data_IF_776353298366
#
_entry.id   IF_776353298366
#
_cell.length_a   1.000
_cell.length_b   1.000
_cell.length_c   1.000
_cell.angle_alpha   90.00
_cell.angle_beta   90.00
_cell.angle_gamma   90.00
#
_symmetry.space_group_name_H-M   'P 1'
#
loop_
_entity.id
_entity.type
_entity.pdbx_description
1 polymer ?
#
# COMPACT_ATOMS: atom_id res chain seq x y z
N UNK A 1 -3.16 -3.34 11.37
CA UNK A 1 -1.79 -3.64 10.86
C UNK A 1 -0.50 -2.79 11.77
N UNK A 2 0.37 -3.52 12.29
CA UNK A 2 1.61 -3.07 13.08
C UNK A 2 2.36 -1.97 12.25
N UNK A 3 2.53 -0.25 13.17
CA UNK A 3 3.43 0.21 12.28
C UNK A 3 4.74 -0.33 12.35
N UNK A 4 5.35 -1.07 13.44
CA UNK A 4 6.29 -1.87 13.48
C UNK A 4 6.60 -3.52 13.28
N UNK A 5 7.39 -3.95 12.53
CA UNK A 5 7.89 -5.54 12.92
C UNK A 5 8.42 -5.76 13.55
N UNK A 6 8.26 -6.63 14.52
CA UNK A 6 9.98 -6.97 15.22
C UNK A 6 10.72 -7.87 13.97
N UNK A 7 11.95 -7.04 14.27
CA UNK A 7 13.65 -7.21 13.23
C UNK A 7 13.66 -8.85 14.01
N UNK A 8 14.23 -9.49 12.43
CA UNK A 8 15.10 -10.12 13.39
C UNK A 8 16.20 -10.71 14.13
N UNK A 9 15.78 -11.10 15.47
CA UNK A 9 17.12 -11.03 16.65
C UNK A 9 18.54 -11.05 16.08
N UNK A 10 19.08 -11.78 15.28
CA UNK A 10 20.32 -11.67 14.76
C UNK A 10 20.88 -10.33 14.00
N UNK A 11 20.06 -9.58 13.59
CA UNK A 11 20.21 -8.02 12.84
C UNK A 11 20.83 -7.36 14.06
N UNK A 12 21.67 -6.32 13.12
CA UNK A 12 22.31 -5.60 14.41
C UNK A 12 21.55 -4.52 14.70
N UNK A 13 21.33 -3.67 15.86
CA UNK A 13 20.24 -3.51 16.75
C UNK A 13 19.96 -1.82 16.14
N UNK A 14 20.64 -1.06 15.61
CA UNK A 14 20.34 -0.14 14.77
C UNK A 14 19.64 0.13 13.19
N UNK A 15 20.21 -0.98 12.45
CA UNK A 15 19.95 -1.38 11.39
C UNK A 15 18.60 -2.26 11.89
N UNK A 16 18.04 -2.70 12.67
CA UNK A 16 16.68 -3.69 12.98
C UNK A 16 15.97 -2.55 13.43
N UNK A 17 15.92 -1.53 14.24
CA UNK A 17 14.94 -0.47 14.28
C UNK A 17 14.48 -0.01 12.90
N UNK A 18 15.29 0.03 11.88
CA UNK A 18 15.22 1.22 10.22
C UNK A 18 14.52 -0.06 9.69
N UNK A 19 14.93 -1.60 10.51
CA UNK A 19 14.40 -2.88 9.45
C UNK A 19 12.56 -2.71 9.86
N UNK A 20 12.24 -2.67 10.67
CA UNK A 20 11.32 -3.14 11.35
C UNK A 20 10.37 -1.80 10.88
N UNK A 21 10.25 -0.89 10.78
CA UNK A 21 9.95 0.28 10.57
C UNK A 21 9.41 0.67 8.98
N UNK A 22 10.54 0.15 8.45
CA UNK A 22 10.01 -0.09 7.02
C UNK A 22 9.38 -1.27 6.75
N UNK A 23 9.47 -2.50 7.19
CA UNK A 23 8.61 -3.76 7.35
C UNK A 23 7.00 -3.06 7.70
N UNK A 24 7.04 -2.87 8.66
CA UNK A 24 5.21 -2.46 9.24
C UNK A 24 4.96 -0.83 8.09
N UNK A 25 5.81 -0.60 7.44
CA UNK A 25 5.01 0.05 6.37
C UNK A 25 4.93 -0.39 5.07
N UNK A 26 5.25 -1.13 4.60
CA UNK A 26 5.45 -2.03 3.67
C UNK A 26 4.23 -3.35 3.77
N UNK A 27 4.19 -3.77 4.98
CA UNK A 27 2.57 -4.44 5.33
C UNK A 27 1.79 -3.46 5.17
N UNK A 28 1.47 -2.27 5.96
CA UNK A 28 0.44 -1.44 5.65
C UNK A 28 0.18 -1.12 3.93
N UNK A 29 0.75 -0.85 3.24
CA UNK A 29 1.05 -0.47 1.76
C UNK A 29 0.22 -1.76 1.05
N UNK A 30 0.94 -3.09 1.47
CA UNK A 30 0.35 -4.54 0.61
C UNK A 30 -1.58 -4.72 1.19
N UNK A 31 -1.36 -3.96 2.90
CA UNK A 31 -3.03 -4.18 2.97
C UNK A 31 -3.71 -3.42 1.88
N UNK A 32 -3.37 -1.68 1.84
CA UNK A 32 -3.97 -0.55 1.21
C UNK A 32 -4.38 -1.14 0.04
N UNK A 33 -2.89 -2.23 -0.90
CA UNK A 33 -3.49 -3.04 -1.97
C UNK A 33 -4.50 -4.43 -2.28
N UNK A 34 -4.54 -4.69 -1.14
CA UNK A 34 -5.49 -5.80 -0.76
C UNK A 34 -6.85 -5.04 -0.97
N UNK A 35 -7.37 -3.90 -0.11
CA UNK A 35 -8.78 -3.59 0.10
C UNK A 35 -8.82 -2.93 -1.29
N UNK A 36 -7.94 -2.51 -2.06
CA UNK A 36 -8.49 -1.73 -3.25
C UNK A 36 -8.64 -2.53 -4.80
N UNK A 37 -7.89 -3.75 -4.17
CA UNK A 37 -7.91 -5.31 -5.22
C UNK A 37 -9.83 -5.59 -4.65
N UNK A 38 -9.80 -5.94 -3.92
CA UNK A 38 -10.94 -6.24 -2.99
C UNK A 38 -12.27 -5.45 -3.75
N UNK A 39 -12.10 -4.43 -3.10
CA UNK A 39 -13.45 -3.35 -3.38
C UNK A 39 -13.39 -2.94 -5.09
N UNK A 40 -12.75 -3.02 -5.78
CA UNK A 40 -12.65 -2.40 -7.17
C UNK A 40 -12.13 -3.15 -7.94
N UNK A 41 -11.43 -4.45 -8.00
CA UNK A 41 -10.48 -5.22 -9.26
C UNK A 41 -11.55 -6.59 -9.51
N UNK A 42 -12.12 -7.07 -8.05
CA UNK A 42 -12.45 -8.60 -7.72
C UNK A 42 -13.29 -8.80 -9.45
N UNK A 43 -14.66 -8.01 -8.80
CA UNK A 43 -15.70 -7.77 -10.00
C UNK A 43 -16.76 -7.24 -10.41
N UNK A 44 -17.20 -6.77 -11.47
CA UNK A 44 -18.15 -5.57 -12.21
C UNK A 44 -18.84 -5.92 -11.06
N UNK A 45 -19.61 -7.00 -10.34
CA UNK A 45 -20.88 -7.28 -9.92
C UNK A 45 -20.61 -6.20 -8.03
N UNK A 46 -19.34 -6.41 -8.25
CA UNK A 46 -19.09 -5.94 -6.52
C UNK A 46 -18.95 -4.09 -7.13
N UNK A 47 -18.50 -3.72 -8.35
CA UNK A 47 -17.81 -2.45 -8.37
C UNK A 47 -19.51 -1.81 -8.60
N UNK A 48 -20.49 -2.33 -9.15
CA UNK A 48 -21.74 -1.81 -9.38
C UNK A 48 -22.72 -1.79 -8.24
N UNK A 49 -22.51 -3.03 -6.90
CA UNK A 49 -23.28 -2.96 -5.90
C UNK A 49 -22.71 -1.68 -4.62
N UNK A 50 -21.42 -1.52 -4.95
CA UNK A 50 -20.43 -0.36 -4.63
C UNK A 50 -20.94 1.18 -4.65
N UNK A 51 -21.49 1.30 -6.06
CA UNK A 51 -21.81 2.15 -7.16
C UNK A 51 -23.18 3.11 -6.09
N UNK A 52 -24.00 2.01 -6.33
CA UNK A 52 -25.38 1.82 -5.80
C UNK A 52 -25.64 1.76 -4.17
N UNK A 53 -24.68 1.50 -3.47
CA UNK A 53 -24.58 2.13 -1.85
C UNK A 53 -24.06 3.38 -1.80
N UNK A 54 -23.26 4.01 -2.79
CA UNK A 54 -22.64 4.99 -2.00
C UNK A 54 -21.96 5.17 -3.04
N UNK A 55 -21.88 5.42 -4.25
CA UNK A 55 -20.76 5.34 -5.39
C UNK A 55 -19.85 6.80 -5.19
N UNK A 56 -20.73 7.83 -4.63
CA UNK A 56 -19.65 8.81 -4.22
C UNK A 56 -18.71 8.88 -2.97
N UNK A 57 -19.06 8.00 -2.55
CA UNK A 57 -17.91 7.93 -0.93
C UNK A 57 -17.07 6.86 -1.70
N UNK A 58 -17.58 5.75 -1.97
CA UNK A 58 -16.19 5.02 -2.66
C UNK A 58 -15.65 5.38 -3.75
N UNK A 59 -15.94 6.47 -4.76
CA UNK A 59 -14.60 7.08 -5.66
C UNK A 59 -14.04 7.92 -4.83
N UNK A 60 -14.13 8.46 -3.93
CA UNK A 60 -13.84 8.98 -2.78
C UNK A 60 -12.11 8.09 -2.20
N UNK A 61 -12.93 7.08 -1.84
CA UNK A 61 -12.04 5.72 -1.39
C UNK A 61 -11.21 5.23 -2.54
N UNK A 62 -11.24 5.07 -3.49
CA UNK A 62 -10.87 4.94 -4.50
C UNK A 62 -9.24 5.81 -4.56
N UNK A 63 -9.95 6.76 -4.82
CA UNK A 63 -8.91 7.86 -5.16
C UNK A 63 -7.59 8.04 -4.20
N UNK A 64 -8.26 8.26 -2.63
CA UNK A 64 -7.01 8.46 -1.62
C UNK A 64 -6.72 6.77 -1.38
N UNK A 65 -6.58 5.74 -1.88
CA UNK A 65 -6.05 4.31 -1.72
C UNK A 65 -4.94 4.77 -2.83
N UNK A 66 -5.67 4.93 -4.13
CA UNK A 66 -4.49 5.39 -5.11
C UNK A 66 -3.41 6.25 -4.59
N UNK A 67 -3.44 7.34 -4.29
CA UNK A 67 -3.08 8.18 -3.78
C UNK A 67 -2.05 7.65 -2.36
N UNK A 68 -2.54 7.37 -1.55
CA UNK A 68 -1.82 6.68 -0.42
C UNK A 68 -0.81 5.48 -1.42
N UNK A 69 -0.97 4.57 -1.80
CA UNK A 69 -0.34 3.79 -2.30
C UNK A 69 0.82 4.39 -3.16
N UNK A 70 0.88 5.49 -3.81
CA UNK A 70 2.00 5.90 -4.91
C UNK A 70 2.56 6.99 -3.66
N UNK A 71 2.28 7.66 -2.52
CA UNK A 71 2.80 8.22 -1.63
C UNK A 71 3.58 7.23 -0.41
N UNK A 72 3.41 6.12 -0.61
CA UNK A 72 3.95 5.01 0.36
C UNK A 72 4.64 3.96 -0.12
N UNK A 73 5.02 4.21 -1.43
CA UNK A 73 5.81 3.76 -2.08
C UNK A 73 6.83 4.84 -2.26
N UNK A 74 6.75 5.53 -2.19
CA UNK A 74 7.55 7.09 -3.00
C UNK A 74 8.49 7.36 -1.76
N UNK A 75 7.80 7.19 -0.40
CA UNK A 75 8.33 7.21 1.00
C UNK A 75 9.24 5.72 1.27
N UNK A 76 9.27 5.07 0.80
CA UNK A 76 9.94 3.93 0.71
C UNK A 76 11.50 3.91 0.04
N UNK A 77 11.29 4.25 -0.84
CA UNK A 77 12.31 4.57 -2.26
C UNK A 77 12.46 5.92 -2.47
N UNK A 78 12.47 6.61 -1.92
CA UNK A 78 13.13 8.56 -1.55
C UNK A 78 14.41 8.18 -0.76
N UNK A 79 15.42 9.31 -1.69
CA UNK A 79 16.90 8.99 -0.83
C UNK A 79 17.13 8.95 0.37
N UNK A 80 18.06 8.53 0.92
CA UNK A 80 18.30 7.91 2.27
C UNK A 80 18.55 9.15 3.21
N UNK A 81 18.41 10.25 2.06
CA UNK A 81 18.55 12.33 3.02
C UNK A 81 17.84 12.86 1.76
N UNK A 82 17.67 13.99 2.94
CA UNK A 82 16.65 15.39 1.90
C UNK A 82 17.56 16.37 2.83
N UNK A 83 18.13 17.15 2.21
CA UNK A 83 19.25 18.27 2.76
C UNK A 83 20.08 17.95 4.08
N UNK A 84 19.73 18.51 5.20
CA UNK A 84 20.49 17.79 6.39
C UNK A 84 19.70 16.86 6.89
N UNK A 85 18.92 16.23 6.65
CA UNK A 85 17.87 14.89 7.50
C UNK A 85 17.88 13.82 6.75
N UNK A 86 18.04 12.94 7.77
CA UNK A 86 17.58 11.30 7.34
C UNK A 86 16.52 11.03 7.03
N UNK A 87 16.22 10.37 5.70
CA UNK A 87 14.96 9.49 5.61
C UNK A 87 14.94 8.37 6.23
N UNK A 88 13.81 7.50 6.44
CA UNK A 88 13.48 6.37 6.75
C UNK A 88 13.18 5.41 5.37
N UNK A 89 14.06 5.45 4.47
CA UNK A 89 14.16 4.68 3.27
C UNK A 89 14.59 3.38 3.26
N UNK A 90 14.37 2.30 2.17
CA UNK A 90 15.08 1.15 1.64
C UNK A 90 16.77 1.75 1.75
N UNK A 91 17.22 2.25 1.07
CA UNK A 91 18.26 3.04 1.19
C UNK A 91 18.99 3.65 2.31
N UNK A 92 18.55 4.26 3.37
CA UNK A 92 18.83 3.95 4.42
C UNK A 92 19.01 2.66 5.29
N UNK A 93 18.27 1.88 5.03
CA UNK A 93 18.43 0.77 5.99
C UNK A 93 20.04 0.33 5.10
N UNK A 94 20.21 -0.11 3.64
CA UNK A 94 21.20 -0.38 3.22
C UNK A 94 23.24 0.12 3.98
N UNK A 95 22.28 1.42 3.58
CA UNK A 95 23.46 2.75 4.44
C UNK A 95 24.10 2.48 6.11
N UNK A 96 22.76 2.10 6.91
CA UNK A 96 22.92 1.49 8.18
C UNK A 96 23.95 0.15 7.79
N UNK A 97 23.52 -0.59 7.50
CA UNK A 97 24.41 -2.38 7.21
C UNK A 97 25.37 -2.33 7.04
N UNK A 98 25.89 -1.50 5.93
CA UNK A 98 27.62 -1.00 5.21
C UNK A 98 28.13 -0.64 6.36
N UNK A 99 27.47 0.28 7.07
CA UNK A 99 27.72 0.89 8.48
C UNK A 99 28.45 -0.25 9.65
N UNK A 100 27.95 -1.31 9.80
CA UNK A 100 27.99 -1.88 10.66
C UNK A 100 28.68 -3.70 10.41
N UNK A 101 29.67 -2.93 8.48
CA UNK A 101 30.08 -4.19 8.23
C UNK A 101 29.27 -5.33 7.83
N UNK A 102 28.38 -5.45 7.43
CA UNK A 102 27.35 -6.45 6.94
C UNK A 102 27.47 -6.29 5.51
N UNK A 103 28.77 -6.84 4.70
CA UNK A 103 28.98 -6.77 3.47
C UNK A 103 28.41 -7.59 2.46
N UNK A 104 28.23 -8.72 2.60
CA UNK A 104 27.42 -9.51 1.97
C UNK A 104 26.12 -9.05 1.69
N UNK A 105 25.59 -8.75 2.60
CA UNK A 105 24.15 -8.82 2.66
C UNK A 105 23.38 -6.83 1.78
N UNK A 106 24.52 -6.39 2.28
CA UNK A 106 24.68 -4.88 1.57
C UNK A 106 24.92 -4.94 0.06
N UNK A 107 25.91 -5.92 -0.55
CA UNK A 107 25.89 -6.40 -1.81
C UNK A 107 24.48 -6.44 -2.47
N UNK A 108 23.94 -7.20 -1.93
CA UNK A 108 23.17 -8.44 -2.70
C UNK A 108 21.43 -7.42 -2.51
N UNK A 109 21.62 -6.25 -1.34
CA UNK A 109 20.32 -5.40 -1.12
C UNK A 109 20.92 -4.18 -2.77
N UNK A 110 21.95 -3.60 -2.64
CA UNK A 110 22.15 -2.90 -3.61
C UNK A 110 21.79 -3.54 -5.13
N UNK A 111 21.66 -4.50 -5.41
CA UNK A 111 21.30 -5.12 -6.71
C UNK A 111 19.87 -5.43 -6.86
N UNK A 112 19.49 -5.58 -5.11
CA UNK A 112 17.90 -5.89 -5.67
C UNK A 112 17.48 -4.21 -5.84
N UNK A 113 17.87 -3.57 -5.22
CA UNK A 113 17.70 -2.01 -5.10
C UNK A 113 17.36 -1.41 -6.45
N UNK A 114 18.22 -1.86 -7.39
CA UNK A 114 18.40 -1.39 -8.43
C UNK A 114 16.76 -1.69 -9.61
N UNK A 115 16.14 -3.03 -9.06
CA UNK A 115 15.29 -3.44 -9.79
C UNK A 115 13.72 -2.39 -8.81
N UNK A 116 13.88 -2.05 -8.05
CA UNK A 116 12.99 -1.01 -6.88
C UNK A 116 12.50 0.11 -7.27
N UNK A 117 13.87 0.55 -7.62
CA UNK A 117 14.53 2.00 -8.05
C UNK A 117 13.62 2.14 -8.92
N UNK A 118 14.11 1.48 -10.07
CA UNK A 118 13.36 1.74 -11.94
C UNK A 118 11.80 1.35 -11.47
N UNK A 119 11.19 0.79 -10.67
CA UNK A 119 9.55 0.59 -10.41
C UNK A 119 9.07 1.60 -9.81
N UNK A 120 9.92 1.97 -9.10
CA UNK A 120 9.68 3.44 -7.96
C UNK A 120 9.51 4.89 -8.68
N UNK A 121 10.38 4.90 -10.21
CA UNK A 121 10.10 6.39 -10.74
C UNK A 121 9.42 7.15 -10.97
N UNK A 122 8.83 5.89 -11.92
CA UNK A 122 6.81 7.08 -12.67
C UNK A 122 6.20 7.18 -11.28
N UNK A 123 6.29 6.44 -9.98
CA UNK A 123 5.51 6.82 -9.08
C UNK A 123 6.27 7.93 -8.29
N UNK A 124 7.30 8.30 -7.71
CA UNK A 124 8.12 9.22 -7.39
C UNK A 124 7.97 10.41 -8.10
N UNK A 125 7.49 10.35 -9.76
CA UNK A 125 7.22 11.55 -10.29
C UNK A 125 5.85 11.98 -9.74
N UNK A 126 4.72 10.77 -9.88
CA UNK A 126 3.61 11.26 -10.15
C UNK A 126 2.75 11.63 -8.67
N UNK A 127 3.98 11.41 -7.10
CA UNK A 127 4.03 11.81 -6.54
C UNK A 127 4.57 13.56 -5.91
N UNK A 128 5.30 13.61 -6.72
CA UNK A 128 6.15 14.94 -6.44
C UNK A 128 5.23 15.92 -7.04
N UNK A 129 4.50 15.57 -8.18
CA UNK A 129 4.18 16.43 -9.38
C UNK A 129 2.40 16.43 -9.25
N UNK A 130 1.76 15.26 -8.62
CA UNK A 130 0.76 15.60 -8.95
C UNK A 130 0.30 15.10 -7.63
N UNK A 131 0.39 14.17 -6.26
CA UNK A 131 -0.14 14.10 -5.12
C UNK A 131 0.16 14.94 -3.89
N UNK A 132 1.34 15.26 -3.96
CA UNK A 132 1.80 15.79 -2.81
C UNK A 132 2.74 17.86 -2.91
N UNK A 133 2.67 18.19 -4.80
CA UNK A 133 2.89 19.69 -4.45
C UNK A 133 1.76 20.23 -5.79
N UNK A 134 0.90 19.53 -6.38
CA UNK A 134 -0.15 19.37 -7.28
C UNK A 134 0.22 20.94 -8.44
N UNK A 135 1.82 20.36 -8.83
CA UNK A 135 2.21 21.06 -9.71
C UNK A 135 1.49 21.81 -10.67
N UNK A 136 1.27 23.24 -10.78
CA UNK A 136 0.38 23.95 -12.21
C UNK A 136 0.41 23.53 -13.41
N UNK A 137 2.15 23.09 -13.79
CA UNK A 137 2.27 22.88 -15.37
C UNK A 137 1.52 21.64 -15.35
N UNK A 138 1.88 20.94 -14.81
CA UNK A 138 1.52 19.56 -15.13
C UNK A 138 0.13 19.13 -14.87
N UNK A 139 -0.76 19.95 -14.16
CA UNK A 139 -2.05 19.74 -14.12
C UNK A 139 -2.94 20.98 -14.95
N UNK A 140 -2.47 22.04 -14.92
CA UNK A 140 -3.10 22.91 -16.10
C UNK A 140 -2.85 23.18 -17.46
N UNK A 141 -1.51 22.17 -17.91
CA UNK A 141 -1.24 22.01 -19.00
C UNK A 141 -0.62 20.55 -19.53
N UNK A 142 -1.09 19.58 -19.27
CA UNK A 142 -0.50 18.19 -19.19
C UNK A 142 0.32 17.62 -20.49
N UNK A 143 -0.57 18.18 -21.92
CA UNK A 143 0.51 18.06 -23.15
C UNK A 143 2.03 18.49 -23.05
N UNK A 144 2.09 19.46 -22.34
CA UNK A 144 3.15 20.66 -22.43
C UNK A 144 4.33 19.58 -21.58
N UNK A 145 4.35 19.18 -20.47
CA UNK A 145 4.86 18.31 -19.31
C UNK A 145 4.02 17.09 -18.73
N UNK A 146 3.72 16.11 -19.67
CA UNK A 146 2.96 14.74 -19.37
C UNK A 146 3.93 14.58 -18.12
N UNK A 147 3.01 13.58 -17.34
CA UNK A 147 3.38 12.58 -16.22
C UNK A 147 3.90 11.41 -17.04
N UNK A 148 4.47 10.60 -16.90
CA UNK A 148 5.00 9.04 -17.16
C UNK A 148 4.01 8.62 -17.06
N UNK A 149 3.33 7.20 -17.62
CA UNK A 149 2.43 6.30 -17.59
C UNK A 149 2.82 5.96 -16.15
N UNK A 150 1.26 5.44 -15.54
CA UNK A 150 1.73 4.83 -14.16
C UNK A 150 0.63 4.15 -14.54
N UNK A 151 0.32 2.61 -14.27
CA UNK A 151 -0.64 1.77 -14.17
C UNK A 151 -1.14 1.52 -12.63
N UNK A 152 -2.16 0.82 -12.15
CA UNK A 152 -2.06 -0.13 -11.27
C UNK A 152 -1.25 -1.34 -11.41
N UNK A 153 -0.34 -2.05 -12.62
CA UNK A 153 -0.28 -3.04 -12.86
C UNK A 153 1.34 -2.66 -12.28
N UNK A 154 2.02 -1.13 -12.47
CA UNK A 154 3.19 -1.01 -12.29
C UNK A 154 3.02 -0.88 -10.65
N UNK A 155 2.17 -0.37 -10.08
CA UNK A 155 1.83 0.09 -8.42
C UNK A 155 2.54 -1.09 -7.94
N UNK A 156 1.25 -2.11 -8.16
CA UNK A 156 1.50 -3.16 -8.04
C UNK A 156 3.09 -4.20 -7.56
N UNK A 157 4.03 -3.65 -8.96
CA UNK A 157 5.03 -4.53 -9.25
C UNK A 157 6.21 -4.21 -8.05
N UNK A 158 5.64 -2.57 -8.19
CA UNK A 158 6.23 -2.23 -7.27
C UNK A 158 6.41 -2.29 -5.39
N UNK A 159 4.95 -2.83 -5.21
CA UNK A 159 4.94 -2.97 -3.82
C UNK A 159 5.99 -4.35 -3.70
N UNK A 160 5.76 -5.71 -4.45
CA UNK A 160 6.00 -6.66 -4.55
C UNK A 160 7.73 -6.57 -4.70
N UNK A 161 8.31 -5.86 -5.37
CA UNK A 161 9.49 -5.79 -5.76
C UNK A 161 10.32 -5.28 -4.39
N UNK A 162 9.50 -4.07 -3.47
CA UNK A 162 10.22 -3.73 -2.00
C UNK A 162 9.93 -4.95 -0.67
N UNK A 163 8.86 -6.01 -1.09
CA UNK A 163 8.81 -6.76 -0.34
C UNK A 163 9.88 -7.65 -0.56
N UNK A 164 10.09 -8.27 -1.57
CA UNK A 164 11.39 -8.95 -2.08
C UNK A 164 12.47 -8.33 -1.45
N UNK A 165 12.90 -7.02 -1.59
CA UNK A 165 13.82 -6.52 -1.12
C UNK A 165 14.10 -6.85 0.35
N UNK A 166 12.75 -6.59 1.24
CA UNK A 166 12.56 -7.05 2.90
C UNK A 166 12.73 -8.00 2.99
N UNK A 167 12.36 -9.17 1.97
CA UNK A 167 11.91 -10.55 2.43
C UNK A 167 13.97 -10.94 2.35
N UNK A 168 14.38 -10.38 1.32
CA UNK A 168 15.60 -10.70 1.35
C UNK A 168 16.57 -10.25 2.80
N UNK A 169 16.29 -9.38 3.04
CA UNK A 169 16.92 -8.86 4.56
C UNK A 169 16.35 -9.89 5.61
N UNK A 170 15.32 -10.30 5.50
CA UNK A 170 14.70 -10.94 6.95
C UNK A 170 14.99 -12.63 6.67
N UNK A 171 15.39 -13.27 4.93
CA UNK A 171 15.78 -14.43 5.09
C UNK A 171 17.28 -14.64 5.15
N UNK A 172 17.91 -13.15 5.06
CA UNK A 172 19.66 -13.51 5.39
C UNK A 172 19.61 -13.69 7.23
N UNK A 173 18.99 -12.77 7.87
CA UNK A 173 19.47 -13.05 9.11
C UNK A 173 18.33 -14.35 9.99
N UNK A 174 17.07 -14.36 9.63
CA UNK A 174 16.11 -15.86 9.74
C UNK A 174 16.66 -17.45 9.12
N UNK A 175 16.81 -17.22 7.82
CA UNK A 175 16.71 -18.43 7.07
C UNK A 175 15.49 -18.90 6.83
N UNK A 176 14.74 -18.05 6.90
CA UNK A 176 13.04 -18.03 6.61
C UNK A 176 12.40 -17.21 5.92
N UNK A 177 11.94 -17.62 5.08
CA UNK A 177 11.36 -16.76 4.03
C UNK A 177 9.77 -15.58 4.91
N UNK A 178 9.48 -14.65 4.53
CA UNK A 178 8.57 -13.76 4.96
C UNK A 178 7.16 -13.89 3.85
N UNK A 179 6.01 -13.90 4.62
CA UNK A 179 4.98 -14.45 3.73
C UNK A 179 4.16 -13.26 3.94
N UNK A 180 4.62 -12.01 2.76
CA UNK A 180 3.69 -10.56 2.58
C UNK A 180 2.24 -11.04 2.73
N UNK A 181 1.96 -11.64 2.08
CA UNK A 181 0.70 -11.99 1.45
C UNK A 181 -0.54 -12.79 2.20
N UNK A 182 0.30 -13.17 3.07
CA UNK A 182 -0.38 -14.14 4.28
C UNK A 182 -1.23 -13.01 5.15
N UNK A 183 -1.48 -11.77 4.81
CA UNK A 183 -1.82 -10.65 5.72
C UNK A 183 -3.53 -10.98 5.47
N UNK A 184 -4.36 -11.75 6.29
CA UNK A 184 -5.81 -12.06 6.12
C UNK A 184 -6.33 -11.17 7.53
N UNK A 185 -6.75 -9.99 7.49
CA UNK A 185 -7.74 -9.45 8.35
C UNK A 185 -8.95 -10.26 8.43
N UNK A 186 -9.61 -10.67 9.59
CA UNK A 186 -11.02 -11.12 9.91
C UNK A 186 -12.29 -10.46 9.65
N UNK A 187 -10.78 -8.30 9.49
CA UNK A 187 -12.46 -7.42 9.27
C UNK A 187 -11.87 -6.82 8.03
N UNK A 188 -11.45 -7.38 6.81
CA UNK A 188 -11.27 -6.47 5.34
C UNK A 188 -12.49 -5.96 4.53
N UNK A 189 -11.94 -5.63 3.69
CA UNK A 189 -12.80 -5.68 2.53
C UNK A 189 -14.10 -6.01 1.98
N UNK A 190 -13.49 -7.41 2.61
CA UNK A 190 -14.55 -8.61 2.25
C UNK A 190 -15.69 -8.50 3.04
N UNK A 191 -15.66 -8.47 4.16
CA UNK A 191 -16.59 -8.51 5.59
C UNK A 191 -17.74 -6.89 5.38
N UNK A 192 -16.51 -6.11 4.56
CA UNK A 192 -18.28 -4.70 4.00
C UNK A 192 -18.70 -5.43 3.12
N UNK A 193 -18.32 -5.76 1.97
CA UNK A 193 -18.80 -6.19 1.10
C UNK A 193 -20.50 -7.41 1.22
N UNK A 194 -20.13 -8.32 2.27
CA UNK A 194 -20.54 -9.39 2.98
C UNK A 194 -22.15 -8.24 3.51
N UNK A 195 -21.49 -7.93 4.30
CA UNK A 195 -22.64 -6.48 5.06
C UNK A 195 -23.64 -5.78 3.56
N UNK A 196 -22.90 -5.15 2.80
CA UNK A 196 -23.91 -4.78 1.67
C UNK A 196 -24.78 -5.99 0.98
N UNK A 197 -24.21 -6.87 0.49
CA UNK A 197 -25.09 -8.29 0.08
C UNK A 197 -25.72 -8.28 1.18
N UNK A 198 -26.04 -8.52 2.70
CA UNK A 198 -27.08 -8.98 3.32
C UNK A 198 -28.07 -7.69 3.80
N UNK A 199 -27.26 -6.39 3.27
CA UNK A 199 -28.51 -5.43 3.08
C UNK A 199 -29.35 -5.08 2.19
N UNK A 200 -29.01 -6.16 0.71
CA UNK A 200 -29.82 -5.63 -0.17
C UNK A 200 -30.69 -6.47 0.03
N UNK A 201 -30.55 -7.99 0.63
CA UNK A 201 -31.25 -9.19 0.88
C UNK A 201 -32.66 -8.56 1.66
N UNK A 202 -32.15 -7.69 2.69
CA UNK A 202 -32.83 -7.23 3.52
C UNK A 202 -33.81 -6.44 2.92
N UNK A 203 -33.08 -5.58 2.09
CA UNK A 203 -33.99 -4.41 1.39
C UNK A 203 -35.54 -5.32 0.49
N UNK A 204 -34.34 -6.79 -0.33
CA UNK A 204 -35.43 -7.39 -1.06
C UNK A 204 -36.66 -7.82 -0.20
N UNK A 205 -36.34 -8.19 1.62
CA UNK A 205 -36.57 -9.17 2.04
C UNK A 205 -38.23 -8.20 2.53
N UNK A 206 -37.63 -7.28 3.24
CA UNK A 206 -39.03 -5.72 3.23
C UNK A 206 -39.80 -5.43 1.87
N UNK A 207 -39.28 -5.60 0.63
CA UNK A 207 -40.02 -5.22 -0.14
C UNK A 207 -41.20 -5.86 -0.21
N UNK A 208 -40.50 -7.89 -0.35
CA UNK A 208 -41.91 -8.84 -0.08
C UNK A 208 -42.67 -8.75 0.97
N UNK A 209 -42.57 -7.81 2.02
CA UNK A 209 -43.73 -7.63 3.30
C UNK A 209 -42.74 -8.71 3.98
N UNK A 210 -41.77 -9.01 4.62
CA UNK A 210 -41.35 -10.10 5.29
C UNK A 210 -41.13 -9.24 6.43
N UNK A 211 -40.73 -8.32 6.75
CA UNK A 211 -40.54 -7.56 7.57
C UNK A 211 -40.97 -6.30 7.82
N UNK A 212 -41.17 -5.51 8.75
CA UNK A 212 -42.21 -4.21 9.16
C UNK A 212 -40.75 -2.99 8.00
N UNK A 213 -41.37 -2.45 7.74
CA UNK A 213 -40.96 -1.41 6.56
C UNK A 213 -39.91 -0.45 7.63
N UNK A 214 -38.92 0.03 7.06
CA UNK A 214 -38.04 0.89 7.77
C UNK A 214 -37.62 0.60 9.37
N UNK A 215 -37.84 -0.93 9.59
CA UNK A 215 -37.20 -1.32 11.42
C UNK A 215 -36.18 -1.40 11.42
N UNK A 216 -35.00 -1.15 10.42
CA UNK A 216 -33.75 -1.06 10.59
C UNK A 216 -33.59 0.20 11.41
N UNK A 217 -34.24 1.54 11.11
CA UNK A 217 -34.29 2.68 11.76
C UNK A 217 -34.30 2.85 13.31
N UNK A 218 -34.71 2.05 13.78
CA UNK A 218 -34.39 1.86 15.41
C UNK A 218 -32.95 1.29 15.97
N UNK A 219 -31.90 1.27 15.16
CA UNK A 219 -30.82 1.22 15.60
C UNK A 219 -29.96 2.61 15.08
N UNK A 220 -30.43 3.47 14.17
CA UNK A 220 -29.55 4.76 13.79
C UNK A 220 -29.81 6.20 14.51
N UNK A 221 -30.66 5.89 16.28
CA UNK A 221 -30.62 6.84 16.72
C UNK A 221 -29.28 6.50 17.64
#
# INVERSE_FOLDING_TARGET
MPSFLEPPAKMPKDAGVIYGYLAGEALRTRSKWIFFRQLFMDSDVRTKKLAKAGGLFFGEIQNILVFDLILSIARLTDPASTGKKDNLTLLQLISKLAQEKQVEITIALRNEYEKVEKLAEAVRAHRHKKVSHFDLVTIVKPESEPLPGLTLRDIRLAIESIEEFLGLVHTHYTGGSFMWSALTTRDDADTLFATLCKAECYDEAEAKGVFKKHEWEKFWE
#
